data_IF_657329118651
#
_entry.id   IF_657329118651
#
_cell.length_a   1.000
_cell.length_b   1.000
_cell.length_c   1.000
_cell.angle_alpha   90.00
_cell.angle_beta   90.00
_cell.angle_gamma   90.00
#
_symmetry.space_group_name_H-M   'P 1'
#
loop_
_entity.id
_entity.type
_entity.pdbx_description
1 polymer ?
#
# COMPACT_ATOMS: atom_id res chain seq x y z
N UNK A 1 -7.31 -10.17 -25.61
CA UNK A 1 -7.01 -11.39 -24.37
C UNK A 1 -6.09 -10.68 -23.26
N UNK A 2 -4.79 -9.88 -23.89
CA UNK A 2 -3.29 -9.75 -23.10
C UNK A 2 -4.33 -9.14 -21.79
N UNK A 3 -5.28 -7.79 -22.97
CA UNK A 3 -5.48 -6.92 -21.78
C UNK A 3 -6.18 -7.24 -20.82
N UNK A 4 -7.15 -8.66 -20.82
CA UNK A 4 -8.42 -9.43 -19.81
C UNK A 4 -7.30 -9.33 -18.90
N UNK A 5 -5.87 -10.48 -19.46
CA UNK A 5 -5.13 -11.13 -18.33
C UNK A 5 -3.80 -10.34 -17.57
N UNK A 6 -3.67 -9.56 -18.25
CA UNK A 6 -3.10 -8.70 -17.04
C UNK A 6 -4.07 -7.40 -16.46
N UNK A 7 -5.00 -7.32 -16.66
CA UNK A 7 -6.23 -6.86 -15.77
C UNK A 7 -6.68 -7.57 -14.62
N UNK A 8 -6.40 -9.04 -14.81
CA UNK A 8 -6.88 -9.56 -13.61
C UNK A 8 -5.59 -9.84 -12.99
N UNK A 9 -4.46 -9.73 -13.56
CA UNK A 9 -2.76 -10.06 -12.70
C UNK A 9 -2.75 -8.90 -12.21
N UNK A 10 -3.24 -7.99 -12.41
CA UNK A 10 -3.24 -6.30 -12.25
C UNK A 10 -4.14 -6.28 -10.84
N UNK A 11 -5.08 -6.76 -11.21
CA UNK A 11 -6.55 -6.91 -10.20
C UNK A 11 -5.73 -7.50 -9.07
N UNK A 12 -5.35 -8.64 -8.67
CA UNK A 12 -4.30 -9.46 -7.93
C UNK A 12 -3.36 -7.97 -7.08
N UNK A 13 -2.95 -7.07 -7.72
CA UNK A 13 -2.34 -5.88 -6.95
C UNK A 13 -3.56 -4.50 -6.56
N UNK A 14 -4.65 -4.94 -7.06
CA UNK A 14 -5.25 -3.39 -6.94
C UNK A 14 -6.40 -3.60 -6.38
N UNK A 15 -7.37 -4.92 -6.16
CA UNK A 15 -8.97 -5.20 -6.05
C UNK A 15 -8.87 -5.48 -4.75
N UNK A 16 -9.80 -4.25 -3.66
CA UNK A 16 -10.07 -4.46 -3.06
C UNK A 16 -11.45 -3.63 -3.67
N UNK A 17 -12.42 -5.00 -4.23
CA UNK A 17 -14.02 -4.37 -4.93
C UNK A 17 -14.77 -3.86 -3.44
N UNK A 18 -14.29 -2.54 -3.11
CA UNK A 18 -14.89 -1.98 -2.53
C UNK A 18 -16.60 -1.66 -2.61
N UNK A 19 -17.11 -2.55 -2.52
CA UNK A 19 -19.03 -2.39 -2.61
C UNK A 19 -18.86 -0.67 -2.02
N UNK A 20 -19.34 0.16 -3.00
CA UNK A 20 -19.32 1.45 -2.34
C UNK A 20 -20.61 1.08 -2.19
N UNK A 21 -20.79 1.52 -0.10
CA UNK A 21 -22.20 1.71 0.42
C UNK A 21 -22.15 2.86 0.66
N UNK A 22 -22.75 3.57 0.18
CA UNK A 22 -23.19 4.95 0.03
C UNK A 22 -23.30 5.16 1.93
N UNK A 23 -22.79 6.83 1.79
CA UNK A 23 -23.13 7.10 3.26
C UNK A 23 -23.75 6.48 4.92
N UNK A 24 -23.04 6.05 5.81
CA UNK A 24 -24.07 6.63 6.82
C UNK A 24 -22.80 6.48 7.94
N UNK A 25 -23.09 7.93 8.25
CA UNK A 25 -22.79 8.36 9.75
C UNK A 25 -23.31 7.56 10.98
N UNK A 26 -22.34 6.26 10.75
CA UNK A 26 -22.35 5.60 12.47
C UNK A 26 -20.94 6.41 13.44
N UNK A 27 -21.35 7.62 14.09
CA UNK A 27 -20.71 8.19 14.91
C UNK A 27 -21.00 6.91 16.17
N UNK A 28 -19.32 5.89 16.05
CA UNK A 28 -19.14 5.25 17.06
C UNK A 28 -17.61 5.81 17.21
N UNK A 29 -17.71 5.82 18.83
CA UNK A 29 -16.85 6.45 19.88
C UNK A 29 -15.18 5.87 19.37
N UNK A 30 -14.87 6.82 18.58
CA UNK A 30 -13.42 6.99 17.78
C UNK A 30 -12.18 6.93 19.11
N UNK A 31 -11.41 5.89 19.65
CA UNK A 31 -10.72 6.52 20.41
C UNK A 31 -9.72 7.49 20.32
N UNK A 32 -9.47 8.09 20.76
CA UNK A 32 -8.49 9.95 20.72
C UNK A 32 -7.34 9.19 20.14
N UNK A 33 -7.66 9.30 19.04
CA UNK A 33 -5.52 9.11 18.12
C UNK A 33 -4.90 10.48 18.98
N UNK A 34 -3.91 10.11 19.39
CA UNK A 34 -2.66 11.39 19.59
C UNK A 34 -2.46 11.85 18.27
N UNK A 35 -3.25 13.52 18.10
CA UNK A 35 -2.95 13.97 16.78
C UNK A 35 -1.37 14.53 16.70
N UNK A 36 -0.44 14.03 15.22
CA UNK A 36 0.78 14.67 15.51
C UNK A 36 1.18 15.49 13.83
N UNK A 37 2.10 16.11 14.04
CA UNK A 37 2.24 17.29 12.85
C UNK A 37 2.90 16.60 11.80
N UNK A 38 2.77 16.50 10.74
CA UNK A 38 3.41 15.88 9.25
C UNK A 38 3.75 17.12 8.74
N UNK A 39 5.26 16.77 7.66
CA UNK A 39 6.07 17.59 6.98
C UNK A 39 6.36 16.51 6.16
N UNK A 40 6.04 17.01 4.77
CA UNK A 40 6.63 15.79 3.78
C UNK A 40 7.49 16.64 2.33
N UNK A 41 8.84 16.74 2.25
CA UNK A 41 9.35 17.43 1.39
C UNK A 41 9.59 16.21 -0.06
N UNK A 42 8.70 16.49 -0.94
CA UNK A 42 8.92 15.64 -2.12
C UNK A 42 10.01 16.19 -3.70
N UNK A 43 10.02 15.29 -3.84
CA UNK A 43 10.69 15.65 -5.49
C UNK A 43 10.35 14.48 -6.46
N UNK A 44 10.16 15.73 -7.55
CA UNK A 44 9.41 14.83 -8.67
C UNK A 44 9.75 15.66 -10.33
N UNK A 45 10.28 14.81 -11.26
CA UNK A 45 10.49 15.28 -12.63
C UNK A 45 9.04 16.23 -13.38
N UNK A 46 8.04 15.62 -12.63
CA UNK A 46 6.89 15.82 -13.48
C UNK A 46 6.38 17.08 -13.12
N UNK A 47 6.65 18.19 -13.42
CA UNK A 47 6.47 19.66 -13.30
C UNK A 47 5.16 20.19 -13.77
N UNK A 48 4.14 20.38 -13.52
CA UNK A 48 3.18 21.03 -13.62
C UNK A 48 2.24 20.06 -13.14
N UNK A 49 2.40 18.39 -12.89
CA UNK A 49 1.08 17.69 -12.65
C UNK A 49 1.26 17.74 -10.84
N UNK A 50 -0.24 17.37 -10.24
CA UNK A 50 -0.55 17.32 -8.64
C UNK A 50 0.59 15.87 -8.24
N UNK A 51 0.92 16.17 -7.31
CA UNK A 51 0.87 15.50 -6.20
C UNK A 51 -0.18 15.21 -5.28
N UNK A 52 -0.48 13.99 -4.89
CA UNK A 52 -1.65 14.02 -4.03
C UNK A 52 -1.37 13.33 -2.62
N UNK A 53 -1.43 13.58 -1.68
CA UNK A 53 -1.17 12.78 -0.42
C UNK A 53 -2.46 12.15 0.42
N UNK A 54 -2.57 10.80 0.56
CA UNK A 54 -3.56 10.42 0.87
C UNK A 54 -3.72 9.71 2.53
N UNK A 55 -4.51 9.44 3.38
CA UNK A 55 -4.74 9.06 4.27
C UNK A 55 -4.87 7.26 4.17
N UNK A 56 -4.50 6.16 4.03
CA UNK A 56 -4.47 5.11 3.81
C UNK A 56 -5.97 4.24 4.30
N UNK A 57 -5.99 4.60 5.42
CA UNK A 57 -7.14 4.11 6.48
C UNK A 57 -8.45 4.26 6.22
N UNK A 58 -7.98 5.92 5.50
CA UNK A 58 -10.01 6.44 5.35
C UNK A 58 -9.77 5.96 4.16
N UNK A 59 -9.29 5.94 2.99
CA UNK A 59 -8.86 6.60 1.59
C UNK A 59 -9.11 7.50 1.15
N UNK A 60 -9.02 8.74 2.10
CA UNK A 60 -9.46 9.80 1.69
C UNK A 60 -7.83 10.69 1.02
N UNK A 61 -8.10 11.72 0.39
CA UNK A 61 -7.62 12.55 0.28
C UNK A 61 -6.94 13.54 1.13
N UNK A 62 -5.90 13.82 1.58
CA UNK A 62 -5.56 14.85 2.56
C UNK A 62 -5.29 16.02 2.27
N UNK A 63 -4.47 15.88 1.19
CA UNK A 63 -4.59 17.26 0.19
C UNK A 63 -3.77 17.16 -0.97
N UNK A 64 -3.30 18.00 -2.01
CA UNK A 64 -3.28 17.66 -3.32
C UNK A 64 -2.36 19.12 -3.70
N UNK A 65 -1.12 19.40 -4.15
CA UNK A 65 -0.04 20.31 -4.59
C UNK A 65 0.41 20.12 -5.84
N UNK A 66 0.33 21.26 -6.66
CA UNK A 66 0.71 20.77 -8.20
C UNK A 66 2.97 21.27 -7.91
N UNK A 67 3.51 20.01 -8.40
CA UNK A 67 5.15 19.97 -8.27
C UNK A 67 5.19 21.53 -9.33
N UNK A 68 6.48 22.09 -8.46
CA UNK A 68 6.86 23.03 -9.25
C UNK A 68 8.40 23.08 -9.39
N UNK A 69 9.12 23.02 -10.46
CA UNK A 69 10.62 23.22 -10.06
C UNK A 69 11.46 21.91 -10.25
N UNK A 70 10.45 20.48 -9.93
CA UNK A 70 11.12 19.42 -9.31
C UNK A 70 10.73 18.77 -8.05
N UNK A 71 9.98 19.83 -7.51
CA UNK A 71 9.42 19.80 -6.31
C UNK A 71 8.30 20.04 -5.86
N UNK A 72 7.65 19.90 -4.40
CA UNK A 72 6.61 19.59 -3.86
C UNK A 72 6.62 19.83 -2.32
N UNK A 73 5.49 19.98 -1.84
CA UNK A 73 5.71 19.72 -0.05
C UNK A 73 4.36 19.98 0.40
N UNK A 74 4.10 19.01 1.66
CA UNK A 74 2.89 18.82 2.07
C UNK A 74 3.11 19.29 3.72
N UNK A 75 2.00 19.78 4.16
CA UNK A 75 2.42 20.28 5.61
C UNK A 75 1.41 20.16 6.38
N UNK A 76 0.87 19.35 7.80
CA UNK A 76 -0.46 19.43 8.54
C UNK A 76 -0.21 18.36 9.81
N UNK A 77 -1.42 18.02 10.24
CA UNK A 77 -1.51 17.07 11.28
C UNK A 77 -2.66 15.98 11.16
N UNK A 78 -2.61 14.87 11.61
CA UNK A 78 -3.06 13.71 11.34
C UNK A 78 -2.85 12.55 12.73
N UNK A 79 -3.61 11.73 12.89
CA UNK A 79 -3.31 10.85 13.74
C UNK A 79 -1.96 10.39 13.72
N UNK A 80 -1.36 10.26 15.40
CA UNK A 80 0.35 9.57 15.07
C UNK A 80 -0.18 8.16 14.50
N UNK A 81 0.99 7.86 14.06
CA UNK A 81 0.78 6.41 13.47
C UNK A 81 0.09 5.77 12.09
N UNK A 82 -0.43 7.06 11.68
CA UNK A 82 -1.43 6.97 10.65
C UNK A 82 -0.49 6.56 9.31
N UNK A 83 -1.17 5.56 8.58
CA UNK A 83 -0.31 4.89 7.26
C UNK A 83 -0.89 6.02 6.00
N UNK A 84 0.29 6.93 5.15
CA UNK A 84 0.20 7.86 4.07
C UNK A 84 0.57 7.64 3.53
N UNK A 85 -0.11 7.62 2.08
CA UNK A 85 0.56 7.23 1.22
C UNK A 85 0.26 8.81 -0.31
N UNK A 86 1.69 8.75 -0.70
CA UNK A 86 2.08 10.12 -1.63
C UNK A 86 2.23 9.21 -3.07
N UNK A 87 1.51 10.36 -3.92
CA UNK A 87 1.35 9.61 -5.49
C UNK A 87 0.90 11.05 -6.55
N UNK A 88 2.01 10.55 -7.54
CA UNK A 88 1.31 11.53 -8.67
C UNK A 88 0.22 10.97 -9.39
N UNK A 89 -0.53 10.32 -8.82
CA UNK A 89 -1.86 9.65 -9.49
C UNK A 89 -3.28 9.65 -8.43
N UNK A 90 -4.12 9.91 -8.77
CA UNK A 90 -5.25 9.78 -7.56
C UNK A 90 -5.31 8.71 -7.41
N UNK A 91 -6.32 8.19 -5.82
CA UNK A 91 -6.48 7.00 -5.81
C UNK A 91 -6.97 6.18 -6.42
N UNK A 92 -6.73 5.14 -6.75
CA UNK A 92 -7.64 4.35 -7.60
C UNK A 92 -6.47 2.67 -8.05
N UNK A 93 -7.30 1.93 -8.86
CA UNK A 93 -6.65 0.77 -9.59
C UNK A 93 -5.65 1.40 -10.58
N UNK A 94 -4.56 0.55 -9.97
CA UNK A 94 -3.24 0.76 -10.43
C UNK A 94 -2.19 1.69 -10.20
N UNK A 95 -2.65 2.40 -9.00
CA UNK A 95 -2.11 3.86 -8.56
C UNK A 95 -0.48 3.18 -7.54
N UNK A 96 0.59 3.68 -8.03
CA UNK A 96 1.54 2.91 -6.57
C UNK A 96 1.76 4.64 -5.69
N UNK A 97 2.09 4.17 -4.60
CA UNK A 97 2.35 4.97 -3.87
C UNK A 97 3.33 4.77 -2.74
N UNK A 98 4.13 5.87 -2.18
CA UNK A 98 5.08 5.51 -1.42
C UNK A 98 4.82 5.81 0.26
N UNK A 99 4.51 4.57 0.71
CA UNK A 99 4.18 4.56 2.22
C UNK A 99 4.73 5.27 2.91
N UNK A 100 4.42 5.76 4.06
CA UNK A 100 4.79 6.12 5.72
C UNK A 100 4.06 6.52 6.67
N UNK A 101 4.72 5.85 7.96
CA UNK A 101 3.68 6.27 9.51
C UNK A 101 3.64 7.52 9.43
N UNK A 102 2.94 8.21 9.94
CA UNK A 102 3.35 9.15 11.20
C UNK A 102 3.57 9.77 12.14
N UNK A 103 4.99 9.88 11.99
CA UNK A 103 5.60 9.67 13.09
C UNK A 103 6.28 11.21 14.06
N UNK A 104 5.65 11.80 13.39
CA UNK A 104 6.17 13.49 13.90
C UNK A 104 7.61 13.49 13.15
N UNK A 105 8.47 12.94 12.39
CA UNK A 105 10.10 13.24 11.79
C UNK A 105 9.13 13.49 10.07
N UNK A 106 9.86 14.80 9.78
CA UNK A 106 9.88 15.33 8.08
C UNK A 106 10.50 13.95 7.50
N UNK A 107 9.72 13.84 6.55
CA UNK A 107 9.82 12.77 4.95
C UNK A 107 10.39 13.77 4.07
N UNK A 108 11.38 12.90 3.43
CA UNK A 108 11.71 13.07 1.81
C UNK A 108 11.62 12.16 1.02
N UNK A 109 10.35 12.33 0.26
CA UNK A 109 9.76 11.68 -0.73
C UNK A 109 10.26 11.67 -2.21
N UNK A 110 10.98 11.13 -2.80
CA UNK A 110 11.37 10.80 -4.51
C UNK A 110 10.39 9.91 -5.03
N UNK A 111 9.59 10.42 -5.99
CA UNK A 111 8.50 9.63 -6.72
C UNK A 111 9.15 9.53 -8.02
N UNK A 112 10.83 10.05 -8.31
CA UNK A 112 11.41 9.69 -9.69
C UNK A 112 11.69 8.13 -9.15
N UNK A 113 12.82 7.74 -7.93
CA UNK A 113 13.05 6.55 -7.89
C UNK A 113 12.48 5.68 -7.02
N UNK A 114 10.93 6.06 -6.31
CA UNK A 114 10.27 5.13 -5.45
C UNK A 114 10.91 5.03 -3.93
N UNK A 115 11.86 6.18 -3.93
CA UNK A 115 12.64 6.27 -2.56
C UNK A 115 11.98 7.76 -1.37
N UNK A 116 12.12 6.83 0.19
CA UNK A 116 11.33 7.90 0.69
C UNK A 116 12.56 7.47 2.08
N UNK A 117 13.28 8.92 2.61
CA UNK A 117 13.68 9.36 3.99
C UNK A 117 12.89 9.82 4.72
N UNK A 118 13.08 9.23 6.31
CA UNK A 118 12.78 9.65 7.46
C UNK A 118 13.27 9.50 8.74
N UNK A 119 12.44 9.10 9.62
CA UNK A 119 12.45 7.77 10.48
C UNK A 119 13.64 6.42 10.44
N UNK A 120 14.06 6.23 11.17
CA UNK A 120 14.62 4.61 10.66
C UNK A 120 13.66 3.29 10.38
N UNK A 121 12.13 3.97 10.84
CA UNK A 121 10.96 3.15 10.90
C UNK A 121 10.57 3.43 8.98
N UNK A 122 10.74 4.86 8.88
CA UNK A 122 9.79 4.87 7.43
C UNK A 122 11.15 4.65 6.41
N UNK A 123 12.01 4.80 6.72
CA UNK A 123 13.19 4.58 5.84
C UNK A 123 13.55 3.36 5.65
N UNK A 124 13.37 2.19 6.61
CA UNK A 124 13.28 0.75 6.04
C UNK A 124 12.13 0.63 5.50
N UNK A 125 11.15 1.06 5.89
CA UNK A 125 9.86 0.63 5.09
C UNK A 125 9.78 1.22 3.50
N UNK A 126 10.68 2.11 3.57
CA UNK A 126 10.66 2.32 1.86
C UNK A 126 11.52 1.12 1.46
N UNK A 127 12.38 0.38 2.23
CA UNK A 127 13.30 -0.71 1.66
C UNK A 127 12.66 -1.69 1.10
N UNK A 128 11.75 -1.70 2.17
CA UNK A 128 11.23 -3.16 2.05
C UNK A 128 10.11 -3.06 0.45
N UNK A 129 9.50 -1.91 1.04
CA UNK A 129 8.64 -1.56 -0.29
C UNK A 129 9.40 -2.00 -1.82
N UNK A 130 10.66 -1.44 -1.79
CA UNK A 130 11.14 -1.48 -2.92
C UNK A 130 11.68 -3.19 -3.47
N UNK A 131 11.84 -3.85 -2.33
CA UNK A 131 12.12 -5.45 -1.99
C UNK A 131 11.27 -5.79 -2.78
N UNK A 132 10.04 -5.49 -2.09
CA UNK A 132 8.63 -6.71 -2.24
C UNK A 132 8.10 -6.42 -3.64
N UNK A 133 8.22 -4.69 -4.08
CA UNK A 133 7.58 -4.91 -5.08
C UNK A 133 8.55 -4.71 -6.83
N UNK A 134 9.17 -4.26 -6.23
CA UNK A 134 9.75 -4.31 -7.57
C UNK A 134 10.22 -5.63 -8.50
N UNK A 135 10.09 -6.36 -7.98
CA UNK A 135 10.81 -7.96 -8.86
C UNK A 135 9.17 -8.08 -10.11
N UNK A 136 8.32 -8.38 -8.91
CA UNK A 136 6.66 -8.22 -9.70
C UNK A 136 6.50 -6.77 -11.02
N UNK A 137 6.93 -5.78 -10.63
CA UNK A 137 6.31 -4.83 -10.85
C UNK A 137 7.40 -4.31 -12.22
N UNK A 138 8.52 -5.11 -12.18
CA UNK A 138 9.49 -5.39 -13.36
C UNK A 138 9.36 -6.17 -14.53
N UNK A 139 8.77 -7.56 -14.13
CA UNK A 139 8.30 -8.52 -14.97
C UNK A 139 6.88 -8.12 -15.22
N UNK A 140 5.95 -7.22 -14.71
CA UNK A 140 4.73 -6.77 -15.26
C UNK A 140 4.20 -5.66 -16.16
N UNK A 141 5.65 -4.91 -16.33
CA UNK A 141 5.71 -3.66 -17.25
C UNK A 141 6.83 -4.45 -18.22
N UNK A 142 7.64 -5.48 -18.37
CA UNK A 142 7.81 -6.50 -19.12
C UNK A 142 6.73 -6.42 -19.86
N UNK A 143 5.72 -7.37 -19.24
CA UNK A 143 4.33 -7.62 -20.19
C UNK A 143 3.97 -6.55 -20.55
N UNK A 144 3.48 -5.53 -20.11
CA UNK A 144 2.82 -4.97 -20.24
C UNK A 144 3.25 -3.90 -21.81
N UNK A 145 4.58 -4.00 -22.04
CA UNK A 145 5.16 -3.22 -22.87
C UNK A 145 5.87 -3.58 -23.91
N UNK A 146 5.48 -5.34 -24.06
CA UNK A 146 5.48 -6.14 -25.43
C UNK A 146 4.26 -5.78 -26.09
N UNK A 147 4.68 -6.00 -28.01
CA UNK A 147 3.60 -6.13 -28.41
C UNK A 147 2.34 -7.33 -28.35
N UNK A 148 1.14 -7.21 -28.85
CA UNK A 148 0.49 -8.33 -28.76
C UNK A 148 1.29 -9.35 -28.97
N UNK A 149 2.06 -9.64 -30.85
CA UNK A 149 2.49 -11.02 -30.73
C UNK A 149 3.47 -11.54 -30.29
N UNK A 150 4.60 -10.55 -29.61
CA UNK A 150 5.67 -10.71 -28.50
C UNK A 150 5.11 -11.43 -27.52
N UNK A 151 3.95 -10.89 -26.82
CA UNK A 151 3.34 -11.42 -25.76
C UNK A 151 2.56 -12.76 -25.97
N UNK A 152 2.00 -12.94 -26.90
CA UNK A 152 1.28 -14.39 -27.59
C UNK A 152 2.19 -15.39 -28.02
N UNK A 153 3.43 -14.98 -28.19
CA UNK A 153 4.63 -16.12 -28.53
C UNK A 153 5.54 -16.22 -26.93
N UNK A 154 5.13 -15.85 -26.44
CA UNK A 154 5.86 -15.71 -24.97
C UNK A 154 5.03 -15.56 -23.59
N UNK A 155 3.82 -15.75 -23.46
CA UNK A 155 2.65 -16.17 -22.65
C UNK A 155 2.91 -16.81 -21.80
N UNK A 156 3.22 -18.43 -21.83
CA UNK A 156 3.55 -19.35 -21.14
C UNK A 156 4.52 -18.73 -20.06
N UNK A 157 5.79 -18.23 -20.81
CA UNK A 157 6.98 -17.80 -19.75
C UNK A 157 6.64 -16.53 -19.00
N UNK A 158 5.79 -15.54 -19.51
CA UNK A 158 5.53 -14.23 -19.30
C UNK A 158 4.69 -15.07 -17.60
N UNK A 159 3.75 -15.50 -18.01
CA UNK A 159 2.74 -15.83 -16.53
C UNK A 159 3.69 -16.74 -16.07
N UNK A 160 5.02 -17.33 -15.85
CA UNK A 160 5.49 -18.25 -15.32
C UNK A 160 6.43 -17.18 -14.13
N UNK A 161 6.91 -16.62 -15.19
CA UNK A 161 7.77 -14.84 -14.57
C UNK A 161 7.19 -14.20 -13.89
N UNK A 162 5.72 -13.68 -13.98
CA UNK A 162 4.86 -13.34 -13.15
C UNK A 162 4.77 -14.16 -12.17
N UNK A 163 4.13 -15.59 -11.96
CA UNK A 163 3.83 -16.76 -10.60
C UNK A 163 5.24 -16.51 -9.80
N UNK A 164 5.93 -17.00 -10.31
CA UNK A 164 7.30 -16.75 -10.12
C UNK A 164 8.00 -15.35 -8.83
N UNK A 165 7.31 -14.12 -9.71
CA UNK A 165 7.82 -12.84 -9.12
C UNK A 165 6.37 -12.84 -7.78
N UNK A 166 5.60 -12.90 -7.94
CA UNK A 166 4.64 -12.66 -7.06
C UNK A 166 4.71 -13.86 -6.06
N UNK A 167 5.22 -15.07 -5.97
CA UNK A 167 5.21 -15.97 -5.25
C UNK A 167 7.11 -15.64 -4.16
N UNK A 168 7.87 -15.06 -4.64
CA UNK A 168 8.71 -14.27 -4.34
C UNK A 168 8.27 -12.97 -3.16
N UNK A 169 7.71 -12.32 -3.93
CA UNK A 169 6.86 -11.08 -3.30
C UNK A 169 5.84 -11.65 -1.79
N UNK A 170 5.10 -12.75 -2.21
CA UNK A 170 4.63 -13.06 -0.98
C UNK A 170 5.53 -14.27 0.26
N UNK A 171 6.63 -14.64 -0.19
CA UNK A 171 7.94 -14.84 0.73
C UNK A 171 8.04 -13.76 1.44
N UNK A 172 9.17 -13.12 0.81
CA UNK A 172 9.16 -11.75 1.39
C UNK A 172 8.43 -10.60 2.06
N UNK A 173 6.75 -10.71 1.98
CA UNK A 173 5.98 -10.64 2.73
C UNK A 173 5.89 -11.10 4.08
N UNK A 174 5.75 -12.62 3.90
CA UNK A 174 5.59 -13.41 5.22
C UNK A 174 6.68 -13.39 6.44
N UNK A 175 8.14 -13.05 5.70
CA UNK A 175 9.66 -12.98 5.99
C UNK A 175 9.59 -11.30 6.68
N UNK A 176 8.72 -10.42 6.39
CA UNK A 176 8.37 -8.78 7.23
C UNK A 176 7.49 -9.01 8.26
N UNK A 177 6.51 -10.25 7.96
CA UNK A 177 5.17 -10.30 9.69
C UNK A 177 6.93 -11.06 10.86
N UNK A 178 7.58 -11.80 10.06
CA UNK A 178 8.39 -12.08 11.57
C UNK A 178 9.67 -11.05 11.87
N UNK A 179 10.06 -10.56 10.80
CA UNK A 179 11.20 -10.14 11.28
C UNK A 179 11.06 -8.51 12.55
N UNK A 180 10.07 -7.94 11.61
CA UNK A 180 9.15 -6.51 12.04
C UNK A 180 7.78 -6.60 12.85
N UNK A 181 7.99 -7.75 13.36
CA UNK A 181 7.06 -8.37 14.52
C UNK A 181 6.32 -7.42 15.45
N UNK A 182 7.14 -6.58 15.37
CA UNK A 182 7.28 -5.53 17.11
C UNK A 182 7.14 -4.36 16.34
N UNK A 183 6.88 -3.56 15.27
CA UNK A 183 6.77 -2.32 14.48
C UNK A 183 5.89 -2.55 13.77
N UNK A 184 5.80 -1.18 13.06
CA UNK A 184 4.08 -0.81 12.18
C UNK A 184 4.46 -1.17 10.77
N UNK A 185 5.27 -1.45 10.27
CA UNK A 185 5.96 -2.31 8.60
C UNK A 185 4.86 -3.08 8.57
N UNK A 186 4.43 -4.35 8.99
CA UNK A 186 3.40 -4.89 8.80
C UNK A 186 2.40 -4.43 7.99
N UNK A 187 1.81 -3.90 8.63
CA UNK A 187 0.42 -2.64 8.32
C UNK A 187 0.12 -2.54 6.74
N UNK A 188 1.81 -1.81 6.25
CA UNK A 188 1.54 -1.22 4.89
C UNK A 188 1.23 -2.59 4.18
N UNK A 189 1.66 -4.05 3.94
CA UNK A 189 2.01 -5.09 3.53
C UNK A 189 0.50 -6.06 3.89
N UNK A 190 -0.51 -5.28 4.66
CA UNK A 190 -1.44 -6.41 5.14
C UNK A 190 -2.49 -6.75 4.57
N UNK A 191 -2.58 -5.69 3.07
CA UNK A 191 -3.68 -6.19 1.79
C UNK A 191 -2.89 -7.61 1.41
N UNK A 192 -1.78 -7.20 1.06
CA UNK A 192 -0.84 -8.82 0.35
C UNK A 192 -0.83 -9.82 1.00
N UNK A 193 -0.42 -9.71 2.04
CA UNK A 193 -0.61 -10.49 3.56
C UNK A 193 -1.39 -11.35 3.42
N UNK A 194 -2.76 -10.89 4.14
CA UNK A 194 -3.94 -11.77 3.78
C UNK A 194 -4.86 -12.12 2.66
N UNK A 195 -4.60 -11.33 1.46
CA UNK A 195 -4.64 -12.17 0.32
C UNK A 195 -3.90 -13.16 0.08
N UNK A 196 -2.59 -13.35 0.09
CA UNK A 196 -1.70 -14.68 0.00
C UNK A 196 -1.65 -15.63 0.94
N UNK A 197 -2.22 -15.39 2.69
CA UNK A 197 -2.07 -16.06 3.93
C UNK A 197 -3.83 -16.98 4.28
N UNK A 198 -4.43 -15.87 3.57
CA UNK A 198 -5.83 -15.49 3.99
C UNK A 198 -6.60 -14.69 4.95
N UNK A 199 -7.34 -14.58 5.56
CA UNK A 199 -7.63 -13.73 5.93
C UNK A 199 -7.86 -14.01 7.95
N UNK A 200 -8.19 -15.08 8.12
CA UNK A 200 -7.71 -15.82 9.43
C UNK A 200 -6.10 -15.37 9.88
N UNK A 201 -5.51 -15.32 8.84
CA UNK A 201 -4.16 -15.17 9.47
C UNK A 201 -4.13 -13.59 10.37
N UNK A 202 -5.28 -12.51 10.52
CA UNK A 202 -5.42 -11.63 11.19
C UNK A 202 -5.94 -11.94 12.70
N UNK A 203 -6.49 -13.17 12.46
CA UNK A 203 -7.54 -13.80 14.34
C UNK A 203 -6.12 -13.99 14.84
N UNK A 204 -5.19 -14.46 14.62
CA UNK A 204 -3.78 -15.11 14.83
C UNK A 204 -2.94 -13.90 15.19
N UNK A 205 -2.62 -12.79 14.45
CA UNK A 205 -2.17 -11.76 15.12
C UNK A 205 -3.10 -10.80 16.65
N UNK A 206 -3.86 -11.16 16.01
CA UNK A 206 -4.86 -10.96 17.23
C UNK A 206 -4.82 -11.90 18.93
N UNK A 207 -4.80 -13.10 18.31
CA UNK A 207 -4.21 -13.49 19.42
C UNK A 207 -3.15 -13.79 20.20
N UNK A 208 -1.94 -13.29 19.22
CA UNK A 208 -0.67 -12.95 19.22
C UNK A 208 -0.57 -11.49 20.02
N UNK A 209 -1.25 -10.68 20.44
CA UNK A 209 -1.46 -9.52 20.97
C UNK A 209 -0.76 -8.16 20.47
N UNK A 210 -0.25 -8.67 19.48
CA UNK A 210 1.01 -7.66 18.46
C UNK A 210 0.33 -6.39 18.51
N UNK A 211 1.16 -5.84 18.15
CA UNK A 211 1.16 -3.83 18.40
C UNK A 211 0.06 -3.04 17.66
N UNK A 212 0.54 -3.66 16.50
CA UNK A 212 -0.45 -3.09 15.06
C UNK A 212 -1.47 -4.11 14.89
N UNK A 213 -2.27 -5.27 15.84
CA UNK A 213 -3.16 -5.53 15.40
C UNK A 213 -4.40 -4.60 15.43
N UNK A 214 -4.57 -3.88 16.25
CA UNK A 214 -5.40 -2.86 16.35
C UNK A 214 -5.20 -1.54 15.34
N UNK A 215 -4.44 -1.40 14.45
CA UNK A 215 -4.72 -0.23 13.77
C UNK A 215 -5.71 0.16 13.26
N UNK A 216 -5.64 1.28 12.63
CA UNK A 216 -7.03 1.43 11.66
C UNK A 216 -6.88 1.04 10.28
N UNK A 217 -5.67 1.05 9.91
CA UNK A 217 -5.43 0.69 8.35
C UNK A 217 -5.97 -1.04 8.33
N UNK A 218 -6.09 -1.75 9.80
CA UNK A 218 -6.43 -3.06 9.40
C UNK A 218 -8.21 -3.26 9.99
N UNK A 219 -8.85 -2.53 9.97
CA UNK A 219 -10.34 -2.45 10.17
C UNK A 219 -10.68 -3.42 8.74
N UNK A 220 -10.60 -3.08 7.74
CA UNK A 220 -10.94 -4.11 6.68
C UNK A 220 -11.03 -5.49 7.00
N UNK A 221 -9.77 -5.32 7.23
CA UNK A 221 -9.78 -7.24 7.49
C UNK A 221 -10.46 -7.10 8.66
N UNK A 222 -10.05 -6.65 9.47
CA UNK A 222 -11.22 -6.96 10.50
C UNK A 222 -12.56 -7.26 10.25
N UNK A 223 -13.03 -6.22 9.86
CA UNK A 223 -14.83 -6.02 8.85
C UNK A 223 -14.89 -7.44 7.79
N UNK A 224 -14.24 -7.62 6.93
CA UNK A 224 -14.52 -8.59 6.44
C UNK A 224 -14.28 -10.37 7.00
N UNK A 225 -13.81 -10.18 7.85
CA UNK A 225 -13.83 -11.41 9.26
C UNK A 225 -15.30 -11.90 9.57
N UNK A 226 -15.65 -10.43 10.03
CA UNK A 226 -16.58 -10.26 11.23
C UNK A 226 -17.72 -10.95 10.18
N UNK A 227 -17.83 -10.14 9.02
CA UNK A 227 -19.12 -10.51 7.87
C UNK A 227 -19.10 -11.66 7.59
N UNK A 228 -17.68 -12.00 6.84
CA UNK A 228 -17.84 -13.28 6.15
C UNK A 228 -17.78 -14.78 6.90
N UNK A 229 -17.69 -14.67 8.05
CA UNK A 229 -17.44 -16.05 9.09
C UNK A 229 -17.86 -15.55 10.40
N UNK A 230 -19.28 -14.90 10.55
CA UNK A 230 -19.68 -14.52 11.54
C UNK A 230 -20.23 -15.58 12.89
N UNK A 231 -19.48 -17.19 12.85
CA UNK A 231 -19.67 -17.83 14.07
C UNK A 231 -18.36 -17.98 14.75
N UNK A 232 -17.56 -17.10 14.09
CA UNK A 232 -16.25 -17.86 14.67
C UNK A 232 -16.11 -17.27 16.65
N UNK A 233 -15.69 -18.98 16.81
CA UNK A 233 -15.53 -18.57 18.25
C UNK A 233 -14.31 -18.13 18.77
#
# INVERSE_FOLDING_TARGET
>A
MKKNLLWMLAAILCCGASVFTACSDDMTDNPVVESVAYSVNGISDSNGKMAYLYNMSTEKCIDSVKVVDGKFSFYGSIDKEALIGVSLQKLGPGSWYLFFFNDGTPVTANLNDSTLQGSPLNTRLSEYDKEVNRPYYEVYMKAMTMSEEEFAANEDAIIEELNQAFAEMLAKINQIYIDERNTLIPVAFAMDYFYGNGYMAYDQLVEEGVYYANHPYLKWARDYIATKYPDRK
#
